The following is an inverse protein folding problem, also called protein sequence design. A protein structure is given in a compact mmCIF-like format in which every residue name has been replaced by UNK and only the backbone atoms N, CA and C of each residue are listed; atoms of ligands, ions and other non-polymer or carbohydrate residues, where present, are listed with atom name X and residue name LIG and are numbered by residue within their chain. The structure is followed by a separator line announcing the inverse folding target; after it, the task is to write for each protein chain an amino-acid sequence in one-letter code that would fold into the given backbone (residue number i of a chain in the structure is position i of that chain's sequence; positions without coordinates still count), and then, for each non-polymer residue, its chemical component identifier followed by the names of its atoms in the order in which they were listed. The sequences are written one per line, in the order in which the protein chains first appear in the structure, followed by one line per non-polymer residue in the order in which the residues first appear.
data_IF_937053290608
#
_entry.id   IF_937053290608
#
_cell.length_a   1.000
_cell.length_b   1.000
_cell.length_c   1.000
_cell.angle_alpha   90.00
_cell.angle_beta   90.00
_cell.angle_gamma   90.00
#
_symmetry.space_group_name_H-M   'P 1'
#
loop_
_entity.id
_entity.type
_entity.pdbx_description
1 polymer ?
#
# COMPACT_ATOMS: atom_id res chain seq x y z
N UNK A 1 2.51 16.88 -2.84
CA UNK A 1 2.40 15.61 -1.91
C UNK A 1 2.88 15.76 -0.14
N UNK A 2 3.97 16.06 -0.38
CA UNK A 2 4.55 15.64 1.27
C UNK A 2 3.90 17.01 2.22
N UNK A 3 3.26 17.72 2.37
CA UNK A 3 2.78 19.08 2.93
C UNK A 3 1.41 18.72 3.40
N UNK A 4 0.71 17.68 2.07
CA UNK A 4 -1.06 17.53 2.47
C UNK A 4 -0.92 16.51 3.22
N UNK A 5 -0.08 15.22 3.69
CA UNK A 5 -0.30 14.55 4.25
C UNK A 5 -0.08 15.03 6.36
N UNK A 6 0.17 15.85 6.19
CA UNK A 6 0.48 16.41 7.69
C UNK A 6 -0.37 17.40 7.87
N UNK A 7 -0.91 18.37 6.96
CA UNK A 7 -2.45 18.74 7.09
C UNK A 7 -3.55 18.22 7.64
N UNK A 8 -3.17 16.62 6.59
CA UNK A 8 -4.44 15.92 6.76
C UNK A 8 -4.86 15.13 8.36
N UNK A 9 -3.58 14.43 8.48
CA UNK A 9 -3.31 13.83 9.73
C UNK A 9 -3.60 14.96 10.90
N UNK A 10 -2.73 16.29 10.93
CA UNK A 10 -3.30 17.23 11.54
C UNK A 10 -4.54 18.03 12.02
N UNK A 11 -5.68 17.56 11.12
CA UNK A 11 -7.07 17.71 11.17
C UNK A 11 -7.61 16.95 11.26
N UNK A 12 -7.69 15.91 11.36
CA UNK A 12 -8.04 14.34 11.65
C UNK A 12 -7.68 13.84 13.25
N UNK A 13 -6.59 14.09 13.44
CA UNK A 13 -5.75 13.34 14.64
C UNK A 13 -4.93 14.56 15.46
N UNK A 14 -6.07 15.80 15.66
CA UNK A 14 -5.29 16.58 16.14
C UNK A 14 -5.02 16.40 17.90
N UNK A 15 -5.34 15.69 18.61
CA UNK A 15 -4.90 14.85 20.25
C UNK A 15 -4.18 14.15 19.99
N UNK A 16 -3.51 13.38 18.78
CA UNK A 16 -2.07 12.31 18.70
C UNK A 16 -1.24 13.01 19.50
N UNK A 17 -0.57 12.40 19.85
CA UNK A 17 1.15 12.82 20.04
C UNK A 17 1.76 12.80 19.23
N UNK A 18 3.11 13.86 19.39
CA UNK A 18 4.11 14.27 18.36
C UNK A 18 4.86 12.62 17.79
N UNK A 19 4.79 11.96 18.82
CA UNK A 19 5.36 10.67 18.29
C UNK A 19 4.68 10.24 17.25
N UNK A 20 3.47 9.85 17.39
CA UNK A 20 2.31 9.21 16.73
C UNK A 20 2.16 9.91 15.00
N UNK A 21 2.41 11.37 15.61
CA UNK A 21 2.36 12.10 14.12
C UNK A 21 3.55 11.83 13.31
N UNK A 22 4.71 11.98 13.91
CA UNK A 22 6.20 11.39 13.49
C UNK A 22 5.98 10.25 12.62
N UNK A 23 5.22 9.27 13.28
CA UNK A 23 5.45 7.56 13.05
C UNK A 23 4.51 7.85 11.52
N UNK A 24 3.06 8.23 11.58
CA UNK A 24 2.35 8.15 10.59
C UNK A 24 3.12 8.62 9.19
N UNK A 25 3.65 10.16 9.22
CA UNK A 25 4.40 10.94 8.53
C UNK A 25 5.34 9.83 7.80
N UNK A 26 6.10 9.23 8.46
CA UNK A 26 7.06 8.07 8.04
C UNK A 26 6.81 7.47 7.20
N UNK A 27 5.50 6.40 8.04
CA UNK A 27 4.98 5.44 6.97
C UNK A 27 4.31 5.63 5.78
N UNK A 28 3.40 6.78 5.89
CA UNK A 28 2.78 7.61 4.61
C UNK A 28 3.93 7.99 4.03
N UNK A 29 4.71 8.37 4.11
CA UNK A 29 6.15 8.82 2.85
C UNK A 29 6.69 7.60 2.52
N UNK A 30 6.80 6.63 3.24
CA UNK A 30 7.54 5.26 3.09
C UNK A 30 6.32 4.78 1.81
N UNK A 31 5.38 4.85 2.36
CA UNK A 31 4.62 4.07 1.02
C UNK A 31 4.36 4.35 -0.31
N UNK A 32 4.81 6.18 -0.01
CA UNK A 32 4.36 6.78 -1.50
C UNK A 32 5.91 6.64 -2.18
N UNK A 33 6.94 6.92 -1.44
CA UNK A 33 7.94 6.36 -1.66
C UNK A 33 8.36 5.20 -2.99
N UNK A 34 7.70 4.11 -1.94
CA UNK A 34 7.57 3.13 -2.91
C UNK A 34 6.19 2.71 -4.23
N UNK A 35 5.61 3.52 -3.81
CA UNK A 35 4.77 3.71 -5.29
C UNK A 35 5.44 4.67 -6.07
N UNK A 36 6.66 5.49 -5.98
CA UNK A 36 7.31 6.32 -7.07
C UNK A 36 8.13 5.27 -7.79
N UNK A 37 8.59 4.44 -6.73
CA UNK A 37 9.50 3.37 -7.50
C UNK A 37 8.87 2.32 -8.33
N UNK A 38 6.89 2.16 -8.09
CA UNK A 38 6.92 1.51 -8.91
C UNK A 38 6.72 1.72 -10.24
N UNK A 39 6.27 3.75 -10.76
CA UNK A 39 6.33 4.49 -11.49
C UNK A 39 7.90 4.15 -12.45
N UNK A 40 8.85 4.03 -11.49
CA UNK A 40 10.11 4.25 -11.71
C UNK A 40 10.83 2.90 -12.22
N UNK A 41 10.34 1.97 -11.75
CA UNK A 41 10.49 0.27 -12.39
C UNK A 41 9.77 0.42 -13.85
N UNK A 42 8.91 0.40 -13.91
CA UNK A 42 7.51 0.45 -14.72
C UNK A 42 8.10 1.35 -16.50
N UNK A 43 8.76 2.35 -15.85
CA UNK A 43 9.23 3.17 -17.05
C UNK A 43 10.51 2.96 -17.08
N UNK A 44 11.73 2.63 -16.58
CA UNK A 44 13.07 2.32 -16.60
C UNK A 44 12.96 0.91 -17.44
N UNK A 45 12.08 -0.31 -17.17
CA UNK A 45 12.34 -1.43 -17.62
C UNK A 45 10.87 -1.64 -18.41
N UNK A 46 10.26 -0.75 -19.70
CA UNK A 46 9.33 -0.66 -20.07
C UNK A 46 8.22 -1.86 -19.89
N UNK A 47 7.63 -2.00 -18.51
CA UNK A 47 6.69 -2.95 -17.87
C UNK A 47 5.52 -3.09 -18.32
N UNK A 48 5.01 -4.06 -18.93
CA UNK A 48 2.94 -4.05 -19.58
C UNK A 48 2.72 -3.35 -18.31
N UNK A 49 1.71 -2.52 -18.59
CA UNK A 49 0.30 -1.96 -17.28
C UNK A 49 -1.13 -2.63 -18.29
N UNK A 50 -1.96 -3.08 -17.80
CA UNK A 50 -3.15 -3.76 -18.36
C UNK A 50 -3.94 -2.89 -17.91
N UNK A 51 -3.71 -2.07 -16.83
CA UNK A 51 -4.68 -1.25 -16.13
C UNK A 51 -4.30 0.35 -15.79
N UNK A 52 -4.74 0.55 -15.00
CA UNK A 52 -4.09 2.09 -14.28
C UNK A 52 -2.75 1.77 -13.81
N UNK A 53 -1.88 2.74 -13.95
CA UNK A 53 -0.63 2.29 -13.59
C UNK A 53 -0.16 3.02 -12.54
N UNK A 54 -1.33 3.69 -11.69
CA UNK A 54 -1.34 4.67 -10.20
C UNK A 54 -1.94 3.24 -9.02
N UNK A 55 -2.76 2.13 -9.76
CA UNK A 55 -3.08 1.03 -9.08
C UNK A 55 -2.32 0.08 -9.51
N UNK A 56 -1.05 0.01 -10.41
CA UNK A 56 -0.35 -0.69 -9.70
C UNK A 56 0.63 -0.49 -9.54
N UNK A 57 1.31 0.83 -9.33
CA UNK A 57 2.12 1.43 -8.15
C UNK A 57 2.13 1.65 -7.08
N UNK A 58 0.73 1.29 -6.44
CA UNK A 58 0.26 1.26 -5.16
C UNK A 58 0.15 -0.32 -4.87
N UNK A 59 0.02 -0.90 -5.90
CA UNK A 59 -0.18 -2.76 -5.68
C UNK A 59 1.82 -2.81 -5.44
N UNK A 60 2.72 -2.53 -5.71
CA UNK A 60 4.27 -2.55 -5.50
C UNK A 60 4.20 -2.09 -4.35
N UNK A 61 3.90 -0.54 -3.84
CA UNK A 61 3.93 -0.03 -2.49
C UNK A 61 3.48 -1.26 -1.45
N UNK A 62 2.71 -1.77 -1.64
CA UNK A 62 1.69 -2.87 -0.76
C UNK A 62 2.20 -4.54 -0.70
N UNK A 63 3.12 -4.70 -1.74
CA UNK A 63 3.86 -5.87 -2.20
C UNK A 63 5.11 -5.52 -1.18
N UNK A 64 5.70 -4.41 -1.48
CA UNK A 64 6.95 -4.23 -0.43
C UNK A 64 6.83 -4.04 1.09
N UNK A 65 5.86 -3.20 1.16
CA UNK A 65 5.70 -3.07 2.82
C UNK A 65 5.27 -4.48 3.66
N UNK A 66 4.30 -5.32 3.05
CA UNK A 66 4.00 -6.52 3.94
C UNK A 66 4.71 -7.74 3.49
N UNK A 67 5.81 -7.40 2.40
CA UNK A 67 6.47 -8.33 2.47
C UNK A 67 8.35 -8.52 2.98
N UNK A 68 8.86 -7.14 2.63
CA UNK A 68 10.13 -7.03 2.32
C UNK A 68 10.06 -5.78 3.95
N UNK A 69 9.34 -4.88 4.32
CA UNK A 69 9.66 -4.16 4.96
C UNK A 69 9.33 -4.46 6.85
N UNK A 70 10.85 -4.44 7.77
CA UNK A 70 9.73 -4.66 9.13
C UNK A 70 9.06 -3.43 9.66
N UNK A 71 7.90 -4.09 9.88
CA UNK A 71 6.35 -3.45 10.30
C UNK A 71 6.12 -2.95 9.11
N UNK A 72 5.89 -3.42 8.24
CA UNK A 72 5.50 -3.02 7.34
C UNK A 72 3.87 -2.37 6.81
N UNK A 73 3.42 -3.70 7.80
CA UNK A 73 1.87 -3.65 8.17
C UNK A 73 1.74 -2.25 8.62
N UNK A 74 2.01 -1.58 9.16
CA UNK A 74 1.79 -0.06 9.33
C UNK A 74 2.10 1.07 8.17
N UNK A 75 3.24 0.70 7.65
CA UNK A 75 3.18 1.69 6.69
C UNK A 75 2.22 1.51 5.41
N UNK A 76 1.77 0.26 5.05
CA UNK A 76 0.50 -0.06 4.73
C UNK A 76 -1.12 0.54 4.80
N UNK A 77 -1.08 0.53 6.19
CA UNK A 77 -2.81 1.10 6.58
C UNK A 77 -2.53 2.11 6.80
N UNK A 78 -0.73 2.81 6.58
CA UNK A 78 -1.25 3.91 7.05
C UNK A 78 -1.30 5.00 5.64
N UNK A 79 -0.26 4.27 4.91
CA UNK A 79 -0.60 5.00 3.49
C UNK A 79 -2.11 4.84 3.01
N UNK A 80 -3.05 3.51 3.57
CA UNK A 80 -4.32 3.33 2.93
C UNK A 80 -4.89 4.86 3.81
N UNK A 81 -4.89 4.77 5.11
CA UNK A 81 -5.68 6.01 5.74
C UNK A 81 -5.31 7.41 5.04
N UNK A 82 -4.22 7.38 4.49
CA UNK A 82 -4.08 8.94 3.92
C UNK A 82 -4.68 9.06 2.57
N UNK A 83 -5.31 8.05 2.20
CA UNK A 83 -6.43 8.05 0.97
C UNK A 83 -7.45 8.17 1.68
N UNK A 84 -7.71 7.28 2.66
CA UNK A 84 -9.15 7.98 3.32
C UNK A 84 -9.50 9.29 3.73
N UNK A 85 -8.73 10.00 4.66
CA UNK A 85 -8.15 11.38 5.15
C UNK A 85 -8.69 12.52 3.44
N UNK A 86 -7.70 11.79 2.44
CA UNK A 86 -7.88 12.71 1.68
C UNK A 86 -9.14 12.77 0.57
N UNK A 87 -9.77 11.33 0.63
CA UNK A 87 -11.08 11.38 -0.13
C UNK A 87 -12.00 12.36 1.25
N UNK A 88 -11.98 12.56 2.32
CA UNK A 88 -12.97 13.45 2.75
C UNK A 88 -12.79 15.14 2.89
N UNK A 89 -11.68 15.38 2.03
CA UNK A 89 -11.19 16.62 1.93
C UNK A 89 -11.73 16.97 0.90
N UNK A 90 -11.34 16.49 -0.49
CA UNK A 90 -11.61 16.41 -1.53
C UNK A 90 -12.49 15.84 -2.18
N UNK A 91 -13.05 14.67 -1.60
CA UNK A 91 -14.63 14.39 -1.74
C UNK A 91 -14.17 13.72 -3.12
N UNK A 92 -15.33 13.68 -4.45
CA UNK A 92 -15.10 12.69 -5.55
C UNK A 92 -16.73 13.72 -6.66
N UNK A 93 -15.72 13.87 -7.78
CA UNK A 93 -16.78 15.03 -8.41
C UNK A 93 -16.74 14.20 -10.05
N UNK A 94 -17.05 14.63 -11.03
CA UNK A 94 -17.70 14.32 -12.45
C UNK A 94 -15.91 14.19 -12.87
N UNK A 95 -14.98 14.94 -12.36
CA UNK A 95 -13.63 14.69 -12.71
C UNK A 95 -13.01 13.57 -12.05
N UNK A 96 -13.10 13.38 -11.10
CA UNK A 96 -12.60 12.33 -10.16
C UNK A 96 -12.71 11.01 -10.93
N UNK A 97 -13.98 10.75 -11.93
CA UNK A 97 -14.17 9.63 -12.26
C UNK A 97 -13.46 9.31 -13.86
N UNK A 98 -12.94 10.55 -14.37
CA UNK A 98 -11.73 10.57 -15.43
C UNK A 98 -10.53 11.02 -15.19
N UNK A 99 -10.25 10.41 -13.92
CA UNK A 99 -8.59 10.52 -13.16
C UNK A 99 -7.97 9.46 -13.61
N UNK A 100 -6.64 9.13 -13.41
CA UNK A 100 -5.65 8.20 -14.29
C UNK A 100 -5.27 7.16 -12.41
N UNK A 101 -5.61 7.62 -11.73
CA UNK A 101 -6.13 7.53 -10.39
C UNK A 101 -7.58 6.99 -10.01
N UNK A 102 -7.56 5.43 -9.67
CA UNK A 102 -8.30 5.16 -8.75
C UNK A 102 -9.37 5.94 -7.83
N UNK A 103 -10.53 6.07 -7.51
CA UNK A 103 -10.92 6.66 -6.74
C UNK A 103 -10.22 6.71 -4.93
N UNK A 104 -9.72 7.91 -4.80
CA UNK A 104 -9.49 7.59 -3.41
C UNK A 104 -10.11 6.44 -2.05
N UNK A 105 -11.31 6.59 -2.24
CA UNK A 105 -12.04 5.62 -1.12
C UNK A 105 -11.66 3.90 -1.91
N UNK A 106 -11.71 3.97 -3.31
CA UNK A 106 -10.87 2.82 -3.69
C UNK A 106 -9.92 2.03 -3.50
N UNK A 107 -8.77 3.10 -3.45
CA UNK A 107 -7.40 2.71 -3.08
C UNK A 107 -7.50 2.58 -1.36
N UNK A 108 -7.83 3.60 -0.55
CA UNK A 108 -8.46 2.84 0.25
C UNK A 108 -8.45 1.12 1.09
N UNK A 109 -9.58 0.91 0.26
CA UNK A 109 -10.25 -0.43 0.45
C UNK A 109 -9.48 -1.69 0.11
N UNK A 110 -8.96 -1.25 -1.28
CA UNK A 110 -7.95 -2.02 -1.78
C UNK A 110 -6.80 -2.92 -1.36
N UNK A 111 -5.91 -1.41 -0.56
CA UNK A 111 -4.56 -1.38 0.29
C UNK A 111 -5.14 -2.57 1.49
N UNK A 112 -6.04 -1.71 2.15
CA UNK A 112 -6.62 -2.46 3.19
C UNK A 112 -6.97 -4.19 3.15
N UNK A 113 -7.61 -4.49 1.77
CA UNK A 113 -7.89 -5.86 1.26
C UNK A 113 -6.27 -6.73 1.54
N UNK A 114 -5.63 -6.43 0.90
CA UNK A 114 -4.05 -6.56 0.02
C UNK A 114 -3.44 -6.76 1.57
N UNK A 115 -4.05 -6.19 2.62
CA UNK A 115 -3.19 -6.22 4.58
C UNK A 115 -3.58 -7.33 4.78
N UNK A 116 -4.94 -7.46 4.75
CA UNK A 116 -6.03 -8.96 5.19
C UNK A 116 -5.86 -9.93 4.58
N UNK A 117 -5.30 -10.03 2.92
CA UNK A 117 -5.02 -10.74 2.28
C UNK A 117 -3.25 -11.09 2.57
N UNK A 118 -2.75 -10.62 3.10
CA UNK A 118 -1.40 -11.34 3.37
C UNK A 118 -1.23 -11.48 5.03
N UNK A 119 -1.81 -10.30 6.06
CA UNK A 119 -1.79 -10.70 7.13
C UNK A 119 -3.23 -10.45 7.87
N UNK A 120 -4.02 -11.63 7.58
CA UNK A 120 -5.38 -11.26 8.42
C UNK A 120 -5.53 -11.21 9.80
N UNK A 121 -4.84 -12.37 10.65
CA UNK A 121 -4.77 -12.03 11.80
C UNK A 121 -4.14 -11.31 12.30
N UNK A 122 -3.17 -10.32 12.13
CA UNK A 122 -3.17 -8.57 12.44
C UNK A 122 -4.04 -7.94 11.60
N UNK A 123 -4.71 -8.15 10.80
CA UNK A 123 -5.67 -7.08 10.22
C UNK A 123 -7.22 -7.56 11.67
N UNK A 124 -7.66 -8.94 11.75
CA UNK A 124 -8.16 -8.54 12.65
C UNK A 124 -7.91 -8.09 14.08
N UNK A 125 -6.75 -8.47 14.33
CA UNK A 125 -6.40 -7.79 16.05
C UNK A 125 -7.05 -6.09 16.04
N UNK A 126 -6.44 -5.70 14.67
CA UNK A 126 -6.51 -4.18 14.69
C UNK A 126 -7.31 -3.43 13.53
N UNK A 127 -8.73 -4.43 13.60
CA UNK A 127 -9.46 -3.77 12.51
C UNK A 127 -10.28 -2.72 13.39
N UNK A 128 -10.68 -2.57 14.39
CA UNK A 128 -11.24 -1.60 14.94
C UNK A 128 -10.48 -0.15 15.00
N UNK A 129 -9.21 -0.18 14.89
CA UNK A 129 -8.39 0.85 14.99
C UNK A 129 -7.95 1.83 13.37
N UNK A 130 -8.22 0.97 12.45
CA UNK A 130 -8.36 1.88 10.99
C UNK A 130 -9.66 1.53 10.24
N UNK A 131 -11.21 0.76 10.81
CA UNK A 131 -11.71 0.72 9.64
C UNK A 131 -12.64 1.26 10.66
N UNK A 132 -13.01 2.62 10.03
CA UNK A 132 -14.35 3.55 10.91
C UNK A 132 -15.34 3.17 10.05
N UNK A 133 -16.34 1.97 10.71
CA UNK A 133 -17.62 1.74 9.93
C UNK A 133 -17.94 0.44 10.09
N UNK A 134 -18.79 0.17 9.28
CA UNK A 134 -19.54 -1.20 8.36
C UNK A 134 -18.75 -1.88 8.00
N UNK A 135 -17.18 -2.24 8.29
CA UNK A 135 -16.28 -2.44 6.95
C UNK A 135 -15.45 -3.78 7.38
N UNK A 136 -15.47 -4.34 9.27
CA UNK A 136 -15.82 -5.40 9.60
C UNK A 136 -16.34 -7.09 8.90
N UNK A 137 -17.67 -6.43 8.52
CA UNK A 137 -18.21 -7.62 8.11
C UNK A 137 -17.56 -7.66 6.23
N UNK A 138 -17.48 -6.29 5.32
CA UNK A 138 -17.48 -6.40 4.33
C UNK A 138 -16.03 -7.09 3.64
N UNK A 139 -14.12 -7.34 4.46
CA UNK A 139 -13.97 -7.59 4.25
C UNK A 139 -13.74 -9.33 4.86
N UNK A 140 -14.32 -9.55 5.60
CA UNK A 140 -14.44 -10.92 6.17
C UNK A 140 -15.00 -11.47 5.43
N UNK A 141 -16.12 -11.11 4.73
CA UNK A 141 -17.12 -11.56 3.48
C UNK A 141 -15.73 -11.95 2.04
N UNK A 142 -15.16 -10.79 1.70
CA UNK A 142 -14.35 -10.97 0.92
C UNK A 142 -12.73 -11.62 1.28
N UNK A 143 -12.93 -12.11 2.29
CA UNK A 143 -11.83 -12.78 2.66
C UNK A 143 -10.34 -13.61 1.57
N UNK A 144 -11.47 -14.57 0.78
CA UNK A 144 -10.74 -14.84 -0.36
C UNK A 144 -10.21 -14.04 -1.35
N UNK A 145 -10.65 -13.55 -1.98
CA UNK A 145 -10.73 -12.54 -3.15
C UNK A 145 -9.83 -11.52 -2.28
N UNK A 146 -9.62 -10.99 -1.00
CA UNK A 146 -7.79 -10.32 -0.56
C UNK A 146 -7.11 -11.27 -0.63
N UNK A 147 -7.06 -12.57 -0.28
CA UNK A 147 -6.18 -13.79 0.09
C UNK A 147 -5.61 -13.69 -1.51
N UNK A 148 -6.46 -14.35 -2.89
CA UNK A 148 -6.25 -13.98 -3.92
C UNK A 148 -5.64 -12.99 -4.12
N UNK A 149 -6.31 -11.95 -4.54
CA UNK A 149 -5.97 -10.54 -4.91
C UNK A 149 -4.35 -9.83 -4.69
N UNK A 150 -4.05 -10.30 -3.15
CA UNK A 150 -2.68 -10.21 -2.72
C UNK A 150 -1.47 -11.01 -3.48
N UNK A 151 -1.59 -12.52 -3.25
CA UNK A 151 -0.95 -13.37 -3.88
C UNK A 151 -1.03 -13.19 -5.63
N UNK A 152 -2.08 -12.92 -6.29
CA UNK A 152 -1.51 -12.17 -7.77
C UNK A 152 -1.03 -11.00 -8.30
N UNK A 153 -1.22 -10.23 -7.19
CA UNK A 153 -0.29 -9.28 -7.30
C UNK A 153 1.22 -9.36 -7.09
N UNK A 154 0.94 -9.74 -5.79
CA UNK A 154 2.96 -10.27 -5.74
C UNK A 154 3.65 -11.09 -6.46
N UNK A 155 2.94 -12.31 -7.21
CA UNK A 155 3.12 -13.09 -8.47
C UNK A 155 3.51 -12.17 -9.54
N UNK A 156 2.60 -11.10 -9.94
CA UNK A 156 2.73 -10.89 -11.32
C UNK A 156 3.79 -9.72 -11.15
N UNK A 157 4.12 -9.00 -9.85
CA UNK A 157 4.77 -7.47 -9.86
C UNK A 157 6.67 -8.73 -9.75
N UNK A 158 6.81 -10.02 -9.36
CA UNK A 158 8.01 -10.82 -9.07
C UNK A 158 8.35 -11.45 -10.81
N UNK A 159 6.84 -12.06 -11.09
CA UNK A 159 7.14 -12.34 -12.61
C UNK A 159 8.30 -10.71 -13.88
N UNK A 160 7.08 -9.97 -13.50
CA UNK A 160 7.69 -8.70 -14.56
C UNK A 160 9.28 -8.26 -13.88
N UNK A 161 9.15 -8.11 -12.37
CA UNK A 161 10.90 -7.97 -12.46
C UNK A 161 11.72 -9.26 -12.59
N UNK A 162 11.58 -10.24 -12.73
CA UNK A 162 12.39 -11.88 -12.57
C UNK A 162 13.78 -11.55 -13.07
N UNK A 163 13.45 -10.57 -14.91
CA UNK A 163 15.19 -10.53 -15.25
C UNK A 163 15.88 -9.42 -14.83
N UNK A 164 15.77 -8.69 -13.88
CA UNK A 164 15.95 -7.58 -13.47
C UNK A 164 16.27 -7.87 -12.01
N UNK A 165 16.18 -9.04 -11.31
CA UNK A 165 16.58 -8.67 -10.13
C UNK A 165 17.57 -10.19 -9.95
N UNK A 166 19.18 -9.27 -9.02
CA UNK A 166 19.93 -10.26 -8.72
C UNK A 166 19.68 -11.52 -8.53
N UNK A 167 20.23 -12.64 -8.62
CA UNK A 167 20.04 -14.09 -7.86
C UNK A 167 20.39 -13.69 -6.79
N UNK A 168 19.81 -14.29 -5.62
CA UNK A 168 20.06 -14.90 -4.41
C UNK A 168 21.28 -15.12 -4.45
N UNK A 169 22.16 -15.16 -3.81
CA UNK A 169 23.97 -15.72 -3.09
C UNK A 169 22.85 -17.28 -2.91
N UNK A 170 23.73 -17.97 -3.97
CA UNK A 170 23.95 -19.06 -3.65
C UNK A 170 24.83 -19.65 -2.14
N UNK A 171 24.26 -21.02 -1.85
CA UNK A 171 25.23 -21.52 -0.24
C UNK A 171 26.75 -21.36 -0.76
N UNK A 172 27.07 -21.73 -2.00
CA UNK A 172 28.10 -21.49 -1.88
C UNK A 172 28.89 -20.47 -2.18
N UNK A 173 28.06 -18.90 -2.74
CA UNK A 173 28.74 -17.42 -2.35
C UNK A 173 29.16 -17.50 -1.38
N UNK A 174 28.01 -17.74 0.09
CA UNK A 174 28.10 -17.23 1.66
C UNK A 174 29.38 -18.04 1.58
N UNK A 175 29.79 -19.18 0.75
CA UNK A 175 30.88 -19.92 1.97
C UNK A 175 32.52 -19.12 1.57
N UNK A 176 32.49 -17.89 0.17
CA UNK A 176 33.17 -17.36 -0.06
C UNK A 176 33.74 -16.15 0.45
N UNK A 177 32.74 -15.45 1.30
CA UNK A 177 33.19 -14.16 1.54
C UNK A 177 33.49 -14.59 3.56
N UNK A 178 33.73 -15.69 3.68
CA UNK A 178 34.02 -15.68 5.29
C UNK A 178 35.47 -16.31 4.83
#
# INVERSE_FOLDING_TARGET
MMDIQLKLYDKFHAKESKENRRHYFNNVTRFLLYHELGHALIDAYHLPVLGQEEDAADALSAVISLKYLPKGFQVLVDGADFFYLLDQVIGTDASSYWDEHSLNRQRYYRLLCFAYGKVPNLVEQKIQYYYKGALNTFIKERSDYCHYGYNETYFSWMLLLQPYLKPLPTVEDKKKTL
#
